data_IF_911856274706
#
_entry.id   IF_911856274706
#
_cell.length_a   1.000
_cell.length_b   1.000
_cell.length_c   1.000
_cell.angle_alpha   90.00
_cell.angle_beta   90.00
_cell.angle_gamma   90.00
#
_symmetry.space_group_name_H-M   'P 1'
#
loop_
_entity.id
_entity.type
_entity.pdbx_description
1 polymer ?
#
# COMPACT_ATOMS: atom_id res chain seq x y z
N UNK A 1 10.07 2.38 -0.11
CA UNK A 1 9.16 1.19 -1.12
C UNK A 1 9.69 -0.03 -1.31
N UNK A 2 10.95 -0.03 -0.54
CA UNK A 2 11.83 -1.48 -0.45
C UNK A 2 11.21 -2.86 0.27
N UNK A 3 10.11 -2.69 0.52
CA UNK A 3 8.84 -3.79 0.83
C UNK A 3 8.54 -4.49 0.22
N UNK A 4 8.55 -4.67 -1.11
CA UNK A 4 8.24 -5.06 -1.98
C UNK A 4 9.12 -5.47 -3.11
N UNK A 5 10.39 -5.47 -2.98
CA UNK A 5 11.15 -5.36 -3.87
C UNK A 5 11.72 -6.99 -3.40
N UNK A 6 11.04 -7.86 -4.10
CA UNK A 6 11.58 -9.58 -3.58
C UNK A 6 12.49 -9.93 -4.24
N UNK A 7 13.29 -10.81 -4.17
CA UNK A 7 14.98 -11.46 -4.99
C UNK A 7 14.92 -11.37 -5.93
N UNK A 8 13.67 -11.56 -7.15
CA UNK A 8 13.21 -12.49 -8.50
C UNK A 8 13.13 -10.36 -8.87
N UNK A 9 14.18 -10.56 -10.10
CA UNK A 9 14.02 -9.15 -11.02
C UNK A 9 12.83 -8.43 -11.46
N UNK A 10 11.21 -9.28 -11.39
CA UNK A 10 10.05 -9.08 -12.25
C UNK A 10 9.51 -8.25 -11.19
N UNK A 11 9.80 -8.11 -10.03
CA UNK A 11 8.98 -6.83 -9.25
C UNK A 11 9.33 -5.75 -9.35
N UNK A 12 9.19 -4.51 -9.46
CA UNK A 12 9.49 -3.30 -9.63
C UNK A 12 8.19 -2.30 -8.70
N UNK A 13 8.58 -1.95 -7.83
CA UNK A 13 7.87 -1.12 -7.51
C UNK A 13 8.01 0.67 -7.72
N UNK A 14 7.21 1.00 -7.91
CA UNK A 14 7.40 3.13 -8.33
C UNK A 14 6.26 3.41 -7.79
N UNK A 15 6.95 4.61 -7.15
CA UNK A 15 6.08 5.62 -6.03
C UNK A 15 6.04 6.90 -7.52
N UNK A 16 4.86 7.08 -7.67
CA UNK A 16 4.32 8.01 -8.07
C UNK A 16 2.90 9.24 -7.40
N UNK A 17 3.59 10.35 -7.13
CA UNK A 17 2.24 11.02 -6.72
C UNK A 17 1.38 11.93 -7.08
N UNK A 18 2.18 12.33 -8.76
CA UNK A 18 0.91 13.12 -9.80
C UNK A 18 1.37 12.67 -11.01
N UNK A 19 -0.08 13.19 -11.70
CA UNK A 19 -0.04 12.94 -13.22
C UNK A 19 1.31 13.51 -14.05
N UNK A 20 1.96 14.24 -13.69
CA UNK A 20 2.36 15.15 -14.70
C UNK A 20 3.68 14.69 -13.75
N UNK A 21 4.67 13.79 -13.17
CA UNK A 21 5.62 12.69 -12.60
C UNK A 21 5.37 11.21 -13.13
N UNK A 22 4.10 11.19 -13.12
CA UNK A 22 4.15 9.62 -14.78
C UNK A 22 4.31 10.17 -15.42
N UNK A 23 3.84 11.13 -16.53
CA UNK A 23 4.62 11.92 -17.89
C UNK A 23 5.70 12.33 -18.19
N UNK A 24 6.57 12.76 -16.96
CA UNK A 24 7.89 13.55 -17.22
C UNK A 24 8.66 11.81 -17.20
N UNK A 25 8.53 11.32 -16.43
CA UNK A 25 9.37 10.00 -16.04
C UNK A 25 8.87 9.32 -17.45
N UNK A 26 7.82 9.29 -17.85
CA UNK A 26 7.81 8.23 -19.18
C UNK A 26 8.40 8.91 -20.44
N UNK A 27 8.35 10.43 -20.34
CA UNK A 27 9.62 11.37 -21.09
C UNK A 27 10.98 11.22 -20.94
N UNK A 28 11.39 10.73 -19.92
CA UNK A 28 12.42 11.45 -19.82
C UNK A 28 13.54 9.11 -19.99
N UNK A 29 12.52 8.58 -20.45
CA UNK A 29 13.04 6.88 -20.53
C UNK A 29 13.73 6.45 -21.93
N UNK A 30 15.10 5.88 -21.54
CA UNK A 30 15.67 5.45 -22.70
C UNK A 30 16.47 4.32 -22.61
N UNK A 31 15.70 3.46 -23.50
CA UNK A 31 16.08 1.84 -23.36
C UNK A 31 17.67 1.94 -23.30
N UNK A 32 17.94 1.05 -22.71
CA UNK A 32 19.40 0.70 -23.07
C UNK A 32 20.04 -0.29 -23.85
N UNK A 33 20.78 -0.63 -24.65
CA UNK A 33 21.18 -2.02 -25.08
C UNK A 33 21.97 -2.66 -24.32
N UNK A 34 21.48 -4.00 -24.39
CA UNK A 34 22.30 -5.00 -23.25
C UNK A 34 23.51 -5.81 -24.22
N UNK A 35 23.82 -5.08 -25.40
CA UNK A 35 24.87 -6.04 -26.48
C UNK A 35 26.63 -5.15 -25.79
N UNK A 36 27.16 -5.75 -26.30
CA UNK A 36 28.69 -5.03 -26.23
C UNK A 36 29.21 -4.73 -24.53
N UNK A 37 28.65 -5.50 -23.65
CA UNK A 37 29.01 -5.05 -22.08
C UNK A 37 30.16 -5.83 -22.35
N UNK A 38 31.09 -5.39 -21.17
CA UNK A 38 32.89 -6.03 -20.97
C UNK A 38 32.35 -6.85 -20.10
N UNK A 39 32.76 -8.11 -20.71
CA UNK A 39 32.68 -9.69 -20.24
C UNK A 39 33.71 -9.70 -18.27
N UNK A 40 33.04 -8.93 -17.39
CA UNK A 40 33.65 -8.97 -16.32
C UNK A 40 32.79 -8.51 -15.30
N UNK A 41 33.16 -8.55 -13.84
CA UNK A 41 32.03 -8.09 -12.68
C UNK A 41 30.92 -6.34 -13.09
N UNK A 42 32.25 -5.83 -13.63
CA UNK A 42 31.15 -4.38 -14.10
C UNK A 42 30.43 -4.41 -15.19
N UNK A 43 30.37 -5.56 -16.32
CA UNK A 43 29.68 -5.64 -17.15
C UNK A 43 28.33 -6.60 -16.63
N UNK A 44 28.96 -6.89 -15.36
CA UNK A 44 27.10 -8.07 -15.04
C UNK A 44 26.72 -7.07 -14.61
N UNK A 45 27.16 -6.09 -13.47
CA UNK A 45 26.25 -5.28 -12.87
C UNK A 45 25.85 -3.97 -14.01
N UNK A 46 26.56 -3.77 -14.36
CA UNK A 46 25.88 -2.67 -15.58
C UNK A 46 25.17 -3.30 -16.65
N UNK A 47 24.85 -4.84 -16.83
CA UNK A 47 23.79 -5.11 -17.11
C UNK A 47 22.52 -5.56 -16.21
N UNK A 48 22.49 -5.51 -15.60
CA UNK A 48 21.41 -5.89 -14.17
C UNK A 48 20.99 -4.37 -13.91
N UNK A 49 21.53 -3.27 -13.98
CA UNK A 49 21.33 -1.84 -13.62
C UNK A 49 20.53 -1.35 -15.05
N UNK A 50 20.92 -2.02 -16.22
CA UNK A 50 20.55 -1.57 -17.64
C UNK A 50 18.81 -2.59 -17.96
N UNK A 51 18.94 -3.55 -17.17
CA UNK A 51 17.47 -4.80 -17.59
C UNK A 51 16.98 -3.82 -16.16
N UNK A 52 16.92 -3.61 -15.50
CA UNK A 52 16.56 -2.90 -14.33
C UNK A 52 15.62 -1.17 -15.28
N UNK A 53 16.50 -0.95 -14.89
CA UNK A 53 16.31 0.70 -15.94
C UNK A 53 14.79 0.29 -17.10
N UNK A 54 15.52 -0.70 -18.09
CA UNK A 54 14.39 -0.78 -19.15
C UNK A 54 12.92 -1.28 -18.72
N UNK A 55 13.24 -2.22 -17.76
CA UNK A 55 11.85 -2.91 -17.08
C UNK A 55 11.40 -1.53 -16.37
N UNK A 56 11.84 -0.66 -16.03
CA UNK A 56 11.03 0.29 -15.21
C UNK A 56 10.61 1.38 -16.08
N UNK A 57 11.15 1.77 -17.39
CA UNK A 57 10.29 2.33 -18.53
C UNK A 57 9.43 1.46 -19.36
N UNK A 58 9.51 0.19 -19.40
CA UNK A 58 8.40 -0.78 -20.20
C UNK A 58 7.16 -0.66 -19.09
N UNK A 59 7.16 -0.52 -17.95
CA UNK A 59 6.44 -0.10 -16.69
C UNK A 59 6.20 1.12 -16.71
N UNK A 60 6.58 2.00 -16.87
CA UNK A 60 5.77 3.43 -16.76
C UNK A 60 4.84 3.72 -18.10
N UNK A 61 5.49 2.93 -19.04
CA UNK A 61 4.97 3.22 -20.42
C UNK A 61 3.33 2.50 -20.34
N UNK A 62 2.83 1.31 -19.47
CA UNK A 62 1.98 0.54 -19.24
C UNK A 62 1.16 1.72 -18.27
N UNK A 63 1.71 2.27 -17.29
CA UNK A 63 0.98 3.47 -16.34
C UNK A 63 0.52 4.47 -16.72
N UNK A 64 1.65 4.99 -17.72
CA UNK A 64 0.75 5.88 -18.37
C UNK A 64 -0.59 5.81 -19.44
N UNK A 65 -0.48 4.60 -20.25
CA UNK A 65 -2.09 3.85 -21.42
C UNK A 65 -2.61 4.29 -20.36
N UNK A 66 -2.63 3.39 -19.45
CA UNK A 66 -3.71 2.99 -17.96
C UNK A 66 -3.95 3.82 -17.36
N UNK A 67 -3.44 5.36 -16.77
CA UNK A 67 -3.85 6.70 -16.77
C UNK A 67 -4.13 7.47 -17.68
N UNK A 68 -4.22 7.84 -19.25
CA UNK A 68 -4.70 8.38 -20.01
C UNK A 68 -6.27 7.61 -19.87
N UNK A 69 -6.23 5.73 -20.20
CA UNK A 69 -7.63 5.14 -20.37
C UNK A 69 -8.51 5.13 -19.57
N UNK A 70 -8.10 5.23 -18.39
CA UNK A 70 -8.69 5.49 -17.10
C UNK A 70 -9.68 6.61 -17.00
N UNK A 71 -11.19 6.36 -16.41
CA UNK A 71 -11.95 7.87 -16.73
C UNK A 71 -11.73 8.42 -14.73
N UNK A 72 -11.63 9.87 -15.45
CA UNK A 72 -11.36 10.89 -14.26
C UNK A 72 -13.20 10.65 -13.21
N UNK A 73 -12.60 10.61 -12.11
CA UNK A 73 -13.30 10.61 -11.16
C UNK A 73 -14.15 11.97 -10.61
N UNK A 74 -15.43 11.97 -10.49
CA UNK A 74 -16.01 12.95 -10.08
C UNK A 74 -16.34 13.02 -8.61
N UNK A 75 -16.12 12.21 -8.00
CA UNK A 75 -16.23 11.99 -6.98
C UNK A 75 -15.43 13.49 -5.92
N UNK A 76 -15.56 13.57 -4.43
CA UNK A 76 -14.82 14.80 -3.83
C UNK A 76 -13.64 14.24 -2.90
N UNK A 77 -13.03 13.85 -3.86
CA UNK A 77 -11.45 13.45 -3.16
C UNK A 77 -10.63 14.83 -2.38
N UNK A 78 -10.80 14.98 -1.33
CA UNK A 78 -9.74 16.15 -0.52
C UNK A 78 -8.54 16.55 -1.52
N UNK A 79 -7.88 17.38 -1.57
CA UNK A 79 -6.85 17.65 -1.77
C UNK A 79 -5.64 17.24 -1.03
N UNK A 80 -5.53 16.55 0.54
CA UNK A 80 -4.94 15.42 0.80
C UNK A 80 -3.87 15.02 0.35
N UNK A 81 -2.74 14.80 0.09
CA UNK A 81 -2.11 13.34 -0.64
C UNK A 81 -2.25 12.13 -0.41
N UNK A 82 -2.99 11.56 0.32
CA UNK A 82 -3.71 10.26 1.18
C UNK A 82 -4.56 10.54 -0.53
N UNK A 83 -5.84 11.15 -0.15
CA UNK A 83 -7.05 11.11 -0.94
C UNK A 83 -6.46 11.10 -3.01
N UNK A 84 -5.61 12.17 -3.21
CA UNK A 84 -4.90 12.22 -4.16
C UNK A 84 -4.80 11.11 -4.46
N UNK A 85 -3.34 10.39 -4.15
CA UNK A 85 -2.90 9.04 -4.34
C UNK A 85 -4.15 7.97 -4.40
N UNK A 86 -4.90 7.71 -3.96
CA UNK A 86 -6.57 6.77 -4.04
C UNK A 86 -6.85 7.27 -5.48
N UNK A 87 -7.04 8.09 -5.52
CA UNK A 87 -7.99 8.44 -6.19
C UNK A 87 -7.24 8.30 -7.53
N UNK A 88 -5.69 8.46 -7.60
CA UNK A 88 -4.84 8.04 -8.57
C UNK A 88 -4.89 6.12 -9.11
N UNK A 89 -4.94 5.53 -7.99
CA UNK A 89 -4.73 4.51 -8.27
C UNK A 89 -6.42 3.68 -8.52
N UNK A 90 -7.30 4.30 -8.32
CA UNK A 90 -8.58 4.27 -8.73
C UNK A 90 -8.98 4.50 -10.40
N UNK A 91 -7.76 5.25 -10.48
CA UNK A 91 -7.97 6.10 -12.50
C UNK A 91 -6.89 4.80 -12.65
N UNK A 92 -5.94 4.24 -12.59
CA UNK A 92 -5.49 3.38 -12.91
C UNK A 92 -5.79 2.10 -13.09
N UNK A 93 -6.54 1.87 -11.69
CA UNK A 93 -7.29 -0.15 -12.19
C UNK A 93 -8.33 0.24 -13.34
N UNK A 94 -9.17 1.47 -13.22
CA UNK A 94 -10.01 1.41 -14.40
C UNK A 94 -9.42 1.10 -15.45
N UNK A 95 -8.17 2.31 -15.65
CA UNK A 95 -7.84 2.24 -16.73
C UNK A 95 -7.11 1.05 -17.49
N UNK A 96 -7.41 -0.18 -16.68
CA UNK A 96 -6.98 -1.65 -17.01
C UNK A 96 -5.63 -2.04 -16.54
N UNK A 97 -5.03 -1.11 -15.92
CA UNK A 97 -3.34 -1.68 -15.14
C UNK A 97 -3.48 -3.23 -14.76
N UNK A 98 -2.44 -3.80 -14.80
CA UNK A 98 -2.19 -5.26 -14.25
C UNK A 98 -1.56 -5.47 -13.35
N UNK A 99 -1.21 -4.21 -12.26
CA UNK A 99 -0.52 -4.28 -11.22
C UNK A 99 -1.57 -4.56 -9.97
N UNK A 100 -1.15 -5.50 -9.21
CA UNK A 100 -1.94 -6.49 -8.30
C UNK A 100 -1.90 -5.52 -7.06
N UNK A 101 -0.94 -5.32 -6.63
CA UNK A 101 -0.22 -4.33 -5.17
C UNK A 101 -0.73 -3.04 -5.35
N UNK A 102 -1.06 -2.28 -4.57
CA UNK A 102 -0.86 -0.54 -4.87
C UNK A 102 -0.39 -0.33 -3.33
N UNK A 103 0.49 0.71 -2.76
CA UNK A 103 0.77 0.88 -1.34
C UNK A 103 0.58 2.52 -1.28
N UNK A 104 -0.36 2.71 -0.57
CA UNK A 104 -0.57 4.45 -0.33
C UNK A 104 -0.53 5.03 0.95
N UNK A 105 0.42 5.74 1.36
CA UNK A 105 0.79 6.22 2.61
C UNK A 105 0.15 7.58 3.15
N UNK A 106 0.21 7.45 4.71
CA UNK A 106 -0.61 8.56 5.04
C UNK A 106 0.17 8.76 6.38
N UNK A 107 0.40 9.97 6.39
CA UNK A 107 1.52 10.15 7.56
C UNK A 107 0.71 10.96 9.00
N UNK A 108 1.81 11.09 9.91
CA UNK A 108 0.90 11.62 10.72
C UNK A 108 0.40 11.27 12.00
N UNK A 109 0.56 10.18 12.27
CA UNK A 109 -0.04 8.95 12.80
C UNK A 109 1.03 8.77 14.24
N UNK A 110 2.28 9.12 13.89
CA UNK A 110 3.07 8.98 14.92
C UNK A 110 2.80 10.27 16.40
N UNK A 111 2.03 10.26 16.85
CA UNK A 111 1.71 11.28 17.83
C UNK A 111 2.50 10.74 18.91
N UNK A 112 2.94 12.02 19.82
CA UNK A 112 3.26 11.39 21.53
C UNK A 112 2.66 13.16 22.04
N UNK A 113 2.13 13.79 21.48
CA UNK A 113 1.58 14.78 22.25
C UNK A 113 0.35 15.22 21.14
N UNK A 114 -0.94 16.10 21.72
CA UNK A 114 -2.20 16.50 20.92
C UNK A 114 -2.77 15.62 19.75
N UNK A 115 -3.15 13.88 20.88
CA UNK A 115 -3.21 13.09 20.02
C UNK A 115 -4.75 13.05 19.41
N UNK A 116 -5.47 12.91 20.20
CA UNK A 116 -7.09 13.13 20.38
C UNK A 116 -7.34 14.22 18.70
N UNK A 117 -6.96 15.04 19.06
CA UNK A 117 -8.03 16.40 17.54
C UNK A 117 -6.98 16.17 16.07
N UNK A 118 -5.51 15.83 16.45
CA UNK A 118 -4.93 15.14 15.08
C UNK A 118 -5.18 13.80 14.42
N UNK A 119 -5.49 13.08 15.36
CA UNK A 119 -5.97 11.83 14.90
C UNK A 119 -7.60 11.67 14.46
N UNK A 120 -8.20 12.50 15.26
CA UNK A 120 -9.61 12.81 14.24
C UNK A 120 -9.57 13.17 13.02
N UNK A 121 -8.56 14.39 12.60
CA UNK A 121 -8.36 14.86 11.42
C UNK A 121 -7.69 13.64 10.47
N UNK A 122 -6.69 13.21 10.38
CA UNK A 122 -6.07 11.82 9.73
C UNK A 122 -7.36 10.41 9.95
N UNK A 123 -7.97 10.12 10.97
CA UNK A 123 -9.43 9.26 11.09
C UNK A 123 -10.45 9.82 10.19
N UNK A 124 -10.78 11.30 9.70
CA UNK A 124 -11.34 12.04 8.93
C UNK A 124 -10.87 12.15 7.20
N UNK A 125 -9.27 12.02 7.01
CA UNK A 125 -9.00 12.14 5.87
C UNK A 125 -9.05 10.50 5.37
N UNK A 126 -8.37 9.96 6.03
CA UNK A 126 -8.73 8.21 5.44
C UNK A 126 -10.25 7.40 5.33
N UNK A 127 -11.49 7.99 6.08
CA UNK A 127 -12.60 7.80 6.08
C UNK A 127 -13.31 7.89 4.38
N UNK A 128 -13.02 9.47 4.60
CA UNK A 128 -13.05 10.05 3.20
C UNK A 128 -12.99 9.57 1.94
N UNK A 129 -11.46 9.39 2.26
CA UNK A 129 -10.88 9.27 1.32
C UNK A 129 -11.33 7.58 0.80
N UNK A 130 -11.26 6.53 1.74
CA UNK A 130 -11.38 5.08 1.34
C UNK A 130 -13.07 5.33 1.06
N UNK A 131 -13.88 5.73 1.48
CA UNK A 131 -15.36 6.26 1.05
C UNK A 131 -15.44 6.45 -0.35
N UNK A 132 -14.66 7.17 -1.21
CA UNK A 132 -14.98 7.70 -2.57
C UNK A 132 -13.75 6.48 -3.33
N UNK A 133 -13.22 6.43 -3.17
CA UNK A 133 -12.24 5.03 -3.75
C UNK A 133 -13.11 3.65 -3.79
N UNK A 134 -13.75 3.72 -2.65
CA UNK A 134 -14.79 2.43 -2.90
C UNK A 134 -15.76 2.85 -3.88
N UNK A 135 -16.67 4.11 -3.46
CA UNK A 135 -17.23 4.76 -4.80
C UNK A 135 -17.35 4.81 -6.30
N UNK A 136 -15.85 4.57 -6.66
CA UNK A 136 -15.84 5.06 -7.76
C UNK A 136 -15.35 3.18 -8.11
N UNK A 137 -15.74 2.41 -7.95
CA UNK A 137 -15.29 1.17 -8.19
C UNK A 137 -17.50 0.80 -8.50
N UNK A 138 -18.03 1.42 -7.40
CA UNK A 138 -19.90 0.70 -7.53
C UNK A 138 -20.34 0.66 -8.79
N UNK A 139 -21.11 -0.73 -9.26
CA UNK A 139 -21.36 -0.52 -10.68
C UNK A 139 -19.87 -1.33 -11.86
N UNK A 140 -19.31 -0.88 -11.52
CA UNK A 140 -17.92 -1.31 -12.48
C UNK A 140 -17.55 -2.57 -12.06
N UNK A 141 -17.19 -3.43 -13.30
CA UNK A 141 -16.56 -4.81 -13.22
C UNK A 141 -15.09 -4.75 -11.83
N UNK A 142 -15.00 -4.00 -11.26
CA UNK A 142 -13.64 -3.98 -10.56
C UNK A 142 -14.65 -3.81 -8.88
N UNK A 143 -15.45 -3.57 -8.55
CA UNK A 143 -16.64 -3.17 -7.34
C UNK A 143 -15.76 -4.64 -6.28
N UNK A 144 -15.96 -5.71 -7.18
CA UNK A 144 -15.60 -7.10 -5.98
C UNK A 144 -14.22 -7.75 -6.12
N UNK A 145 -13.38 -6.99 -6.93
CA UNK A 145 -12.34 -7.24 -7.15
C UNK A 145 -11.08 -6.61 -6.77
N UNK A 146 -11.18 -5.03 -5.58
CA UNK A 146 -10.78 -4.45 -5.06
C UNK A 146 -10.70 -4.89 -3.43
N UNK A 147 -9.33 -4.62 -2.55
CA UNK A 147 -9.57 -5.17 -1.39
C UNK A 147 -8.30 -4.60 -0.96
N UNK A 148 -8.61 -3.62 -0.27
CA UNK A 148 -7.66 -2.60 0.81
C UNK A 148 -7.55 -2.98 2.31
N UNK A 149 -6.42 -3.14 2.68
CA UNK A 149 -5.86 -3.54 4.23
C UNK A 149 -5.12 -2.45 4.55
N UNK A 150 -5.56 -1.98 5.86
CA UNK A 150 -4.81 -1.04 6.71
C UNK A 150 -3.13 -1.95 7.19
N UNK A 151 -1.82 -1.40 7.56
CA UNK A 151 -0.43 -1.67 8.33
C UNK A 151 0.01 -0.40 8.97
N UNK A 152 0.68 -0.79 10.28
CA UNK A 152 1.01 0.50 10.70
C UNK A 152 2.53 -0.12 11.08
N UNK A 153 3.81 0.64 11.45
CA UNK A 153 5.32 -0.13 12.26
C UNK A 153 4.87 -0.21 13.53
N UNK A 154 3.72 0.22 14.12
CA UNK A 154 3.66 0.64 15.25
C UNK A 154 2.18 0.36 15.84
N UNK A 155 1.74 0.13 17.42
CA UNK A 155 0.66 0.25 18.05
C UNK A 155 0.52 1.33 19.03
N UNK A 156 0.02 1.23 19.80
CA UNK A 156 -0.10 2.53 20.93
C UNK A 156 -0.40 1.62 22.33
N UNK A 157 0.46 2.20 23.52
CA UNK A 157 0.26 1.79 24.41
C UNK A 157 -1.03 2.24 25.04
N UNK A 158 -1.67 1.90 26.19
CA UNK A 158 -2.78 1.96 26.85
C UNK A 158 -2.76 3.38 27.36
N UNK A 159 -1.49 3.32 28.47
CA UNK A 159 -1.16 4.69 29.30
C UNK A 159 -0.91 5.75 28.45
N UNK A 160 -1.67 7.07 28.76
CA UNK A 160 -1.47 8.09 28.19
C UNK A 160 0.04 8.64 28.42
N UNK A 161 0.77 9.39 27.82
CA UNK A 161 2.33 9.78 28.24
C UNK A 161 2.01 11.22 29.36
N UNK A 162 3.13 11.83 29.46
CA UNK A 162 2.92 13.06 29.94
C UNK A 162 3.31 13.98 29.42
N UNK A 163 2.56 13.96 28.05
CA UNK A 163 2.58 14.92 26.75
C UNK A 163 0.52 14.60 26.45
N UNK A 164 -0.06 15.11 26.10
CA UNK A 164 -1.54 14.67 25.69
C UNK A 164 -1.90 13.33 24.60
N UNK A 165 -0.47 12.16 24.68
CA UNK A 165 -0.62 11.56 23.79
C UNK A 165 -0.34 10.14 23.90
N UNK A 166 0.10 9.19 23.76
CA UNK A 166 0.82 7.58 23.69
C UNK A 166 2.01 7.70 23.35
N UNK A 167 3.09 6.36 23.94
CA UNK A 167 3.82 5.94 23.68
C UNK A 167 3.58 4.88 22.33
N UNK A 168 4.39 4.06 21.81
CA UNK A 168 4.53 3.28 20.84
C UNK A 168 4.03 1.77 21.81
N UNK A 169 3.51 0.96 21.07
CA UNK A 169 3.02 0.06 21.49
C UNK A 169 3.29 -1.51 20.41
N UNK A 170 3.21 -2.57 21.09
CA UNK A 170 3.72 -4.01 20.30
C UNK A 170 2.10 -4.34 19.39
N UNK A 171 0.67 -3.45 19.99
CA UNK A 171 -0.18 -4.29 18.81
C UNK A 171 -0.93 -3.33 18.29
N UNK A 172 -1.85 -3.13 17.00
CA UNK A 172 -2.33 -2.55 16.57
C UNK A 172 -3.20 -2.97 15.79
N UNK A 173 -4.71 -2.16 15.50
CA UNK A 173 -5.45 -2.46 14.58
C UNK A 173 -5.21 -2.35 12.79
N UNK A 174 -5.88 -3.60 12.35
CA UNK A 174 -5.51 -3.65 10.80
C UNK A 174 -7.26 -3.34 10.56
N UNK A 175 -7.14 -2.56 9.46
CA UNK A 175 -9.03 -2.44 9.04
C UNK A 175 -8.30 -3.01 7.18
N UNK A 176 -9.82 -3.69 7.28
CA UNK A 176 -10.26 -4.10 5.41
C UNK A 176 -11.03 -4.19 5.15
N UNK A 177 -11.41 -3.54 4.09
CA UNK A 177 -12.24 -2.82 3.49
C UNK A 177 -12.45 -3.41 1.77
N UNK A 178 -13.80 -4.18 1.03
CA UNK A 178 -14.00 -4.26 0.09
C UNK A 178 -15.00 -5.31 0.05
N UNK A 179 -15.96 -5.09 -0.80
CA UNK A 179 -17.01 -5.57 -1.25
C UNK A 179 -17.09 -7.25 -1.02
N UNK A 180 -15.65 -7.77 -1.21
CA UNK A 180 -15.65 -9.09 -1.70
C UNK A 180 -15.37 -9.69 0.00
N UNK A 181 -15.14 -8.72 1.28
CA UNK A 181 -15.50 -8.99 2.27
C UNK A 181 -16.94 -9.93 2.73
N UNK A 182 -17.13 -11.18 3.53
CA UNK A 182 -18.03 -12.02 3.95
C UNK A 182 -18.11 -11.19 5.40
N UNK A 183 -19.25 -10.56 5.36
CA UNK A 183 -19.71 -9.78 6.66
C UNK A 183 -18.58 -8.51 6.81
N UNK A 184 -18.94 -7.84 8.12
CA UNK A 184 -18.57 -7.15 8.69
C UNK A 184 -18.57 -6.90 10.25
N UNK A 185 -17.47 -5.73 10.77
CA UNK A 185 -17.36 -6.33 12.15
C UNK A 185 -15.87 -6.40 12.51
N UNK A 186 -15.72 -6.72 13.96
CA UNK A 186 -14.54 -7.61 14.14
C UNK A 186 -14.46 -8.59 14.06
N UNK A 187 -12.83 -9.02 13.56
CA UNK A 187 -12.81 -9.92 13.20
C UNK A 187 -11.80 -10.69 15.08
N UNK A 188 -12.15 -11.73 15.39
CA UNK A 188 -10.90 -12.36 16.35
C UNK A 188 -12.17 -11.47 17.79
N UNK A 189 -11.04 -11.35 18.84
CA UNK A 189 -11.63 -10.39 20.07
C UNK A 189 -10.85 -9.48 20.51
N UNK A 190 -11.63 -8.79 21.05
CA UNK A 190 -10.73 -7.50 21.42
C UNK A 190 -9.99 -7.11 22.58
N UNK A 191 -8.24 -7.00 22.26
CA UNK A 191 -7.39 -7.02 23.52
C UNK A 191 -8.08 -6.59 24.94
N UNK A 192 -7.68 -7.11 25.85
CA UNK A 192 -7.79 -6.90 27.05
C UNK A 192 -6.92 -5.25 27.04
N UNK A 193 -7.49 -4.20 28.03
CA UNK A 193 -6.82 -3.21 28.47
C UNK A 193 -6.26 -3.27 29.79
N UNK A 194 -6.56 -4.29 30.52
CA UNK A 194 -5.97 -4.58 31.70
C UNK A 194 -5.07 -5.15 31.82
N UNK A 195 -5.11 -6.74 31.03
CA UNK A 195 -4.22 -7.62 31.36
C UNK A 195 -2.78 -7.28 29.75
N UNK A 196 -1.93 -6.60 30.25
CA UNK A 196 -1.26 -6.37 29.26
C UNK A 196 0.04 -7.31 29.52
N UNK A 197 1.34 -7.11 28.30
CA UNK A 197 2.80 -7.74 28.32
C UNK A 197 3.81 -7.18 29.45
N UNK A 198 4.72 -7.85 29.72
CA UNK A 198 5.85 -7.30 30.92
C UNK A 198 6.26 -6.64 30.43
N UNK A 199 5.99 -5.29 29.46
CA UNK A 199 6.26 -4.11 29.41
C UNK A 199 5.15 -2.85 29.24
N UNK A 200 4.13 -3.40 29.88
CA UNK A 200 2.96 -2.81 29.21
C UNK A 200 2.13 -2.23 28.30
N UNK A 201 2.36 -3.27 27.27
CA UNK A 201 1.72 -3.14 25.74
C UNK A 201 0.63 -4.21 25.87
N UNK A 202 -0.49 -3.41 24.89
CA UNK A 202 -0.98 -4.62 24.38
C UNK A 202 -0.94 -5.80 23.80
N UNK A 203 -1.54 -7.29 24.41
CA UNK A 203 -1.20 -8.42 23.95
C UNK A 203 -2.12 -8.80 22.49
N UNK A 204 -1.76 -8.59 21.76
CA UNK A 204 -2.14 -9.38 20.24
C UNK A 204 -2.94 -10.50 20.38
N UNK A 205 -4.09 -10.59 19.48
CA UNK A 205 -4.35 -11.66 19.02
C UNK A 205 -4.69 -12.46 18.03
N UNK A 206 -4.17 -11.80 17.17
CA UNK A 206 -3.71 -12.01 15.65
C UNK A 206 -2.61 -11.92 15.09
N UNK A 207 -2.05 -12.40 14.75
CA UNK A 207 -0.47 -12.19 14.33
C UNK A 207 -0.94 -12.10 12.56
N UNK A 208 -0.69 -10.30 12.25
CA UNK A 208 -0.25 -10.18 11.21
C UNK A 208 0.30 -10.48 10.07
N UNK A 209 1.27 -12.17 10.40
CA UNK A 209 1.69 -12.62 9.64
C UNK A 209 0.53 -13.76 8.95
N UNK A 210 -0.34 -13.98 9.56
CA UNK A 210 -1.71 -14.93 9.49
C UNK A 210 -2.90 -14.39 8.47
N UNK A 211 -2.61 -12.96 8.65
CA UNK A 211 -3.67 -11.70 7.69
C UNK A 211 -2.84 -11.89 6.36
N UNK A 212 -1.39 -11.59 6.57
CA UNK A 212 -0.72 -11.98 5.18
C UNK A 212 -0.76 -13.07 4.49
N UNK A 213 -0.32 -14.34 5.40
CA UNK A 213 -0.74 -15.54 4.14
C UNK A 213 -1.80 -15.48 3.76
N UNK A 214 -3.21 -15.32 4.66
CA UNK A 214 -4.45 -15.27 3.68
C UNK A 214 -4.78 -14.06 2.55
N UNK A 215 -4.29 -13.23 2.74
CA UNK A 215 -4.18 -12.28 1.44
C UNK A 215 -3.52 -12.86 -0.18
N UNK A 216 -2.36 -13.68 0.84
CA UNK A 216 -1.26 -14.02 -0.82
C UNK A 216 -1.89 -15.49 -0.96
N UNK A 217 -2.56 -16.29 -0.30
CA UNK A 217 -3.03 -17.83 -0.86
C UNK A 217 -4.73 -17.30 -1.44
N UNK A 218 -5.32 -16.79 -0.64
CA UNK A 218 -6.83 -16.39 -0.51
C UNK A 218 -7.05 -15.83 -1.41
N UNK A 219 -6.36 -14.70 -1.53
CA UNK A 219 -7.19 -13.22 -2.57
C UNK A 219 -5.89 -12.94 -4.12
N UNK A 220 -4.92 -13.19 -3.63
CA UNK A 220 -4.03 -13.15 -5.16
C UNK A 220 -3.45 -14.32 -5.31
N UNK A 221 -4.14 -15.90 -4.80
CA UNK A 221 -3.76 -17.32 -5.21
C UNK A 221 -2.29 -17.12 -5.42
N UNK A 222 -1.63 -17.11 -4.65
CA UNK A 222 -0.33 -17.23 -4.70
C UNK A 222 -0.15 -18.83 -4.28
N UNK A 223 0.96 -19.58 -4.81
CA UNK A 223 1.03 -21.39 -4.19
C UNK A 223 2.10 -20.88 -3.04
N UNK A 224 1.78 -21.97 -2.23
CA UNK A 224 2.50 -21.33 -0.83
C UNK A 224 3.73 -22.63 -1.13
N UNK A 225 4.45 -21.73 -1.73
CA UNK A 225 5.70 -22.35 -2.15
C UNK A 225 6.94 -22.63 -1.06
N UNK A 226 6.56 -22.01 0.28
CA UNK A 226 7.19 -21.94 1.74
C UNK A 226 6.68 -22.83 2.61
N UNK A 227 5.81 -23.56 2.62
CA UNK A 227 5.68 -24.80 3.77
C UNK A 227 7.07 -24.94 4.69
N UNK A 228 8.19 -24.92 3.68
CA UNK A 228 9.31 -26.22 4.81
C UNK A 228 10.09 -24.61 5.12
N UNK A 229 10.29 -23.77 5.82
CA UNK A 229 11.27 -23.15 6.54
C UNK A 229 11.15 -22.80 8.27
#
# INVERSE_FOLDING_TARGET
SLLFTGQQVDKLGFEAFSAEQISEFAASGQVHSLDNLPPCSYGDQLKYVRIMTNSTYKFVDSLKIAYDLGPDSSLPYSNGDFSQALKIVAKLIKGGLKTKIYVVEIDGFDTHANQIPTHEQLWKEVSSGINNFYKDFEGTEFEDKVLSVTFSEFGRRVEQNDGPGSDHGAASVMLAFGKCLEGNGTIGTYPSLTELDDHDNLVFNIDFRHVYSTLFTEWLCLEDSHSDA
#
